data_IF_045415294917
#
_entry.id   IF_045415294917
#
_cell.length_a   1.000
_cell.length_b   1.000
_cell.length_c   1.000
_cell.angle_alpha   90.00
_cell.angle_beta   90.00
_cell.angle_gamma   90.00
#
_symmetry.space_group_name_H-M   'P 1'
#
loop_
_entity.id
_entity.type
_entity.pdbx_description
1 polymer ?
#
# COMPACT_ATOMS: atom_id res chain seq x y z
N UNK A 1 -20.53 -30.80 -9.49
CA UNK A 1 -19.86 -30.48 -8.19
C UNK A 1 -18.67 -29.69 -8.42
N UNK A 2 -18.96 -28.34 -8.94
CA UNK A 2 -17.28 -27.18 -9.06
C UNK A 2 -16.80 -27.16 -8.09
N UNK A 3 -15.58 -27.53 -8.88
CA UNK A 3 -14.11 -27.07 -7.64
C UNK A 3 -14.41 -25.51 -7.07
N UNK A 4 -14.60 -25.46 -5.76
CA UNK A 4 -14.73 -23.87 -5.32
C UNK A 4 -13.04 -23.56 -4.75
N UNK A 5 -12.81 -22.94 -4.89
CA UNK A 5 -11.51 -21.54 -4.75
C UNK A 5 -11.18 -21.82 -3.38
N UNK A 6 -10.07 -22.27 -2.96
CA UNK A 6 -10.14 -22.23 -1.29
C UNK A 6 -8.96 -21.13 -0.89
N UNK A 7 -9.09 -20.28 -0.09
CA UNK A 7 -7.90 -19.35 0.40
C UNK A 7 -8.64 -19.61 2.09
N UNK A 8 -7.23 -19.49 2.95
CA UNK A 8 -6.94 -19.19 4.35
C UNK A 8 -6.98 -17.82 4.58
N UNK A 9 -7.83 -17.86 5.91
CA UNK A 9 -7.96 -16.68 6.74
C UNK A 9 -6.55 -16.04 6.85
N UNK A 10 -5.32 -16.91 7.27
CA UNK A 10 -4.16 -16.46 7.59
C UNK A 10 -3.44 -16.00 6.28
N UNK A 11 -3.36 -16.70 4.82
CA UNK A 11 -3.34 -16.16 3.53
C UNK A 11 -3.62 -14.72 3.31
N UNK A 12 -4.91 -14.53 3.53
CA UNK A 12 -5.65 -12.94 3.67
C UNK A 12 -5.07 -12.26 4.05
N UNK A 13 -4.96 -12.42 5.82
CA UNK A 13 -4.05 -11.72 6.36
C UNK A 13 -2.30 -10.98 6.60
N UNK A 14 -1.68 -12.07 5.68
CA UNK A 14 -0.35 -11.92 5.08
C UNK A 14 -0.31 -10.76 3.47
N UNK A 15 -1.66 -11.11 3.21
CA UNK A 15 -1.47 -10.04 1.98
C UNK A 15 -1.84 -8.61 2.42
N UNK A 16 -2.72 -9.06 3.36
CA UNK A 16 -3.07 -7.28 4.02
C UNK A 16 -2.21 -6.51 4.31
N UNK A 17 -1.22 -7.20 5.24
CA UNK A 17 0.06 -7.06 5.66
C UNK A 17 1.15 -6.47 4.71
N UNK A 18 1.13 -7.34 4.02
CA UNK A 18 1.92 -6.48 2.83
C UNK A 18 1.38 -5.54 1.49
N UNK A 19 0.46 -5.08 1.54
CA UNK A 19 -0.36 -4.62 1.19
C UNK A 19 -0.35 -3.04 1.96
N UNK A 20 -0.44 -3.06 3.45
CA UNK A 20 -0.07 -1.93 4.27
C UNK A 20 1.01 -1.65 4.47
N UNK A 21 2.35 -2.42 4.42
CA UNK A 21 3.39 -2.05 4.09
C UNK A 21 3.63 -1.61 2.96
N UNK A 22 3.26 -1.58 1.84
CA UNK A 22 3.75 -1.35 0.40
C UNK A 22 3.34 0.13 0.05
N UNK A 23 1.67 0.06 0.78
CA UNK A 23 1.11 1.50 0.81
C UNK A 23 2.10 2.63 1.07
N UNK A 24 2.58 2.60 2.63
CA UNK A 24 3.40 2.98 3.14
C UNK A 24 4.86 3.80 2.33
N UNK A 25 5.46 2.32 2.05
CA UNK A 25 7.01 2.72 1.67
C UNK A 25 7.36 2.86 0.44
N UNK A 26 6.09 2.60 -0.45
CA UNK A 26 6.67 2.89 -1.83
C UNK A 26 5.23 3.92 -2.26
N UNK A 27 5.92 5.06 -3.13
CA UNK A 27 4.96 6.00 -3.94
C UNK A 27 4.72 4.69 -5.43
N UNK A 28 3.46 4.81 -6.11
CA UNK A 28 3.14 4.59 -7.57
C UNK A 28 4.49 4.90 -8.64
N UNK A 29 4.48 4.30 -9.42
CA UNK A 29 5.23 4.56 -10.42
C UNK A 29 4.62 5.94 -11.16
N UNK A 30 3.18 6.28 -11.63
CA UNK A 30 2.82 6.97 -12.65
C UNK A 30 2.61 8.11 -11.75
N UNK A 31 2.82 8.27 -10.18
CA UNK A 31 2.90 9.40 -9.24
C UNK A 31 4.31 10.14 -9.16
N UNK A 32 5.05 8.98 -9.36
CA UNK A 32 6.48 9.56 -9.11
C UNK A 32 6.79 10.30 -11.26
N UNK A 33 6.28 9.81 -11.92
CA UNK A 33 6.53 10.06 -13.32
C UNK A 33 5.74 11.65 -13.22
N UNK A 34 4.84 11.83 -13.34
CA UNK A 34 3.67 12.63 -12.89
C UNK A 34 4.64 13.87 -11.95
N UNK A 35 4.93 13.59 -10.93
CA UNK A 35 6.07 14.56 -10.21
C UNK A 35 7.60 14.80 -10.97
N UNK A 36 8.00 13.68 -11.77
CA UNK A 36 9.16 14.29 -12.71
C UNK A 36 8.49 15.12 -14.06
N UNK A 37 7.56 14.50 -14.39
CA UNK A 37 7.13 15.64 -14.98
C UNK A 37 7.27 17.43 -14.75
N UNK A 38 6.37 16.87 -13.52
CA UNK A 38 6.31 19.06 -13.22
C UNK A 38 7.71 19.36 -12.55
N UNK A 39 8.43 18.35 -12.30
CA UNK A 39 9.70 19.38 -11.93
C UNK A 39 11.35 19.79 -13.01
N UNK A 40 10.67 18.93 -14.08
CA UNK A 40 11.44 19.05 -15.50
C UNK A 40 10.51 20.47 -15.89
N UNK A 41 9.31 20.79 -15.47
CA UNK A 41 8.81 22.43 -16.26
C UNK A 41 8.74 23.24 -15.12
N UNK A 42 8.97 23.14 -13.95
CA UNK A 42 8.75 24.21 -12.97
C UNK A 42 9.91 25.16 -12.99
N UNK A 43 9.51 26.09 -13.15
CA UNK A 43 10.14 27.59 -13.22
C UNK A 43 10.25 27.76 -11.83
N UNK A 44 9.44 27.83 -10.83
CA UNK A 44 10.17 28.19 -9.25
C UNK A 44 11.22 27.74 -8.82
N UNK A 45 12.52 28.06 -8.52
CA UNK A 45 13.44 27.43 -7.94
C UNK A 45 13.05 26.83 -6.72
N UNK A 46 12.00 27.72 -5.84
CA UNK A 46 12.23 27.01 -4.62
C UNK A 46 11.08 25.77 -4.80
N UNK A 47 9.87 25.76 -5.86
CA UNK A 47 8.80 24.74 -5.98
C UNK A 47 10.34 23.39 -6.42
N UNK A 48 10.69 23.54 -7.58
CA UNK A 48 11.92 22.31 -7.90
C UNK A 48 12.45 21.87 -6.61
N UNK A 49 13.36 22.91 -5.81
CA UNK A 49 13.47 22.14 -4.36
C UNK A 49 12.81 21.35 -3.60
N UNK A 50 11.10 21.88 -4.05
CA UNK A 50 10.23 21.10 -2.76
C UNK A 50 10.19 19.39 -3.47
N UNK A 51 10.15 19.85 -4.65
CA UNK A 51 9.46 18.57 -5.79
C UNK A 51 11.19 17.30 -5.67
N UNK A 52 12.13 18.03 -5.49
CA UNK A 52 13.36 17.13 -5.43
C UNK A 52 13.68 16.68 -3.79
N UNK A 53 13.05 17.54 -2.70
CA UNK A 53 12.68 16.71 -1.26
C UNK A 53 11.97 15.65 -1.59
N UNK A 54 10.70 15.87 -2.21
CA UNK A 54 9.83 14.65 -2.49
C UNK A 54 10.29 13.37 -3.00
N UNK A 55 11.21 13.24 -3.85
CA UNK A 55 12.43 12.37 -4.52
C UNK A 55 13.17 11.84 -3.57
N UNK A 56 13.41 12.64 -3.08
CA UNK A 56 14.37 11.61 -1.97
C UNK A 56 13.84 11.14 -0.70
N UNK A 57 12.81 12.01 -0.28
CA UNK A 57 11.52 11.10 0.63
C UNK A 57 11.12 10.01 0.38
N UNK A 58 10.49 9.60 -1.05
CA UNK A 58 10.21 8.31 -1.24
C UNK A 58 11.28 7.59 -1.70
N UNK A 59 12.59 8.30 -2.12
CA UNK A 59 13.74 6.67 -1.86
C UNK A 59 14.31 6.61 -0.40
N UNK A 60 14.12 7.30 0.37
CA UNK A 60 14.31 7.05 1.42
C UNK A 60 13.17 6.45 2.54
N UNK A 61 12.06 6.14 2.06
CA UNK A 61 10.89 5.97 2.68
C UNK A 61 11.04 3.76 2.01
N UNK A 62 11.42 3.57 0.79
CA UNK A 62 11.70 2.30 0.12
C UNK A 62 12.68 2.02 0.65
N UNK A 63 14.04 2.70 0.78
CA UNK A 63 15.09 1.81 1.24
C UNK A 63 15.73 1.64 2.62
N UNK A 64 14.46 2.43 3.56
CA UNK A 64 14.89 2.45 4.91
C UNK A 64 13.54 1.38 5.08
N UNK A 65 12.43 1.50 4.68
CA UNK A 65 11.31 0.13 4.67
C UNK A 65 10.66 1.53 6.19
N UNK A 66 10.21 2.46 5.44
CA UNK A 66 9.99 3.56 6.81
C UNK A 66 9.09 4.27 5.63
N UNK A 67 7.50 4.57 6.89
CA UNK A 67 6.19 5.32 6.37
C UNK A 67 6.88 6.53 5.50
N UNK A 68 6.76 6.73 4.13
CA UNK A 68 6.36 8.04 3.74
C UNK A 68 5.89 9.35 3.83
N UNK A 69 4.92 9.27 4.98
CA UNK A 69 4.52 10.20 5.43
C UNK A 69 4.24 9.89 7.34
N UNK A 70 4.13 10.69 8.41
CA UNK A 70 3.99 10.74 9.17
C UNK A 70 2.84 10.52 9.60
N UNK A 71 1.46 10.84 8.89
CA UNK A 71 0.10 10.38 8.56
C UNK A 71 0.48 9.67 8.00
N UNK A 72 -0.13 8.16 8.62
CA UNK A 72 -0.35 6.49 7.41
C UNK A 72 -1.66 6.60 7.67
N UNK A 73 -2.34 7.73 7.42
CA UNK A 73 -4.20 7.60 7.12
C UNK A 73 -4.66 6.35 7.65
N UNK A 74 -6.33 5.99 7.17
CA UNK A 74 -6.95 5.30 7.75
C UNK A 74 -6.56 3.86 6.45
N UNK A 75 -6.79 2.67 7.04
CA UNK A 75 -7.19 1.63 6.32
C UNK A 75 -8.49 1.47 5.36
N UNK A 76 -8.30 1.89 4.36
CA UNK A 76 -9.79 1.61 2.91
C UNK A 76 -9.64 0.27 2.69
N UNK A 77 -10.04 -1.03 2.46
CA UNK A 77 -10.14 -1.96 1.69
C UNK A 77 -11.60 -2.33 0.98
N UNK A 78 -11.11 -2.67 -0.30
CA UNK A 78 -12.04 -2.75 -1.00
C UNK A 78 -12.27 -4.46 -1.43
N UNK A 79 -13.02 -5.02 -0.92
CA UNK A 79 -13.13 -6.33 -1.55
C UNK A 79 -14.00 -6.97 -2.51
N UNK A 80 -13.56 -7.11 -3.48
CA UNK A 80 -14.46 -8.23 -4.50
C UNK A 80 -14.72 -9.69 -3.97
N UNK A 81 -15.17 -10.22 -3.48
CA UNK A 81 -14.95 -11.79 -3.59
C UNK A 81 -16.28 -12.84 -4.19
N UNK A 82 -15.76 -13.92 -5.23
CA UNK A 82 -16.45 -14.44 -6.18
C UNK A 82 -17.57 -15.42 -5.49
N UNK A 83 -18.46 -15.87 -5.56
CA UNK A 83 -19.04 -16.84 -5.21
C UNK A 83 -19.15 -17.90 -4.96
N UNK A 84 -17.96 -18.50 -5.62
CA UNK A 84 -17.33 -19.90 -5.32
C UNK A 84 -15.59 -19.61 -4.47
N UNK A 85 -15.58 -18.55 -4.12
CA UNK A 85 -15.00 -18.94 -2.95
C UNK A 85 -15.04 -19.14 -1.34
N UNK A 86 -14.45 -19.75 -0.94
CA UNK A 86 -14.21 -20.19 0.53
C UNK A 86 -13.17 -19.80 1.60
N UNK A 87 -13.55 -18.63 1.52
CA UNK A 87 -12.83 -18.43 3.05
C UNK A 87 -12.42 -19.66 4.22
N UNK A 88 -11.15 -20.19 4.44
CA UNK A 88 -10.88 -21.24 5.65
C UNK A 88 -10.25 -20.66 6.47
N UNK A 89 -10.53 -21.19 7.88
CA UNK A 89 -9.28 -21.19 8.95
C UNK A 89 -10.28 -19.80 9.63
N UNK A 90 -11.08 -19.33 9.54
CA UNK A 90 -11.60 -17.97 9.82
C UNK A 90 -12.63 -17.39 9.30
N UNK A 91 -12.31 -15.93 9.39
CA UNK A 91 -13.91 -14.75 8.70
C UNK A 91 -12.25 -13.95 8.21
N UNK A 92 -13.25 -13.60 6.75
CA UNK A 92 -12.65 -12.76 5.82
C UNK A 92 -12.38 -10.91 6.79
N UNK A 93 -13.44 -11.10 7.48
CA UNK A 93 -13.33 -9.50 8.52
C UNK A 93 -12.02 -9.56 9.21
N UNK A 94 -12.17 -10.36 9.90
CA UNK A 94 -11.13 -10.78 10.88
C UNK A 94 -9.60 -10.46 10.65
N UNK A 95 -9.41 -11.41 8.93
CA UNK A 95 -8.14 -11.38 8.59
C UNK A 95 -7.86 -10.29 7.91
N UNK A 96 -8.37 -9.23 7.37
CA UNK A 96 -7.98 -8.38 6.92
C UNK A 96 -8.05 -7.23 8.32
N UNK A 97 -8.53 -6.95 9.37
CA UNK A 97 -8.38 -6.96 10.66
C UNK A 97 -6.84 -6.77 10.76
N UNK A 98 -6.74 -8.38 10.83
CA UNK A 98 -5.28 -8.61 11.84
C UNK A 98 -4.41 -8.40 10.59
N UNK A 99 -4.38 -8.65 9.43
CA UNK A 99 -3.33 -7.77 8.42
C UNK A 99 -2.96 -6.19 8.67
N UNK A 100 -3.75 -5.75 8.71
CA UNK A 100 -4.11 -4.00 8.96
C UNK A 100 -3.33 -3.68 10.33
N UNK A 101 -3.68 -4.76 11.87
CA UNK A 101 -3.39 -4.83 12.59
C UNK A 101 -1.49 -4.40 12.71
N UNK A 102 -1.20 -5.49 11.82
CA UNK A 102 0.30 -6.40 12.06
C UNK A 102 0.84 -5.45 11.24
N UNK A 103 0.30 -4.66 9.86
CA UNK A 103 1.24 -3.54 9.15
C UNK A 103 1.38 -2.34 10.00
N UNK A 104 0.51 -1.85 11.18
CA UNK A 104 0.70 -0.88 12.07
C UNK A 104 1.58 -0.91 13.25
N UNK A 105 2.00 -2.53 13.64
CA UNK A 105 2.63 -2.37 14.85
C UNK A 105 4.06 -2.83 14.59
#
# INVERSE_FOLDING_TARGET
MGIRTRISSAEIAQKVYHLCMDANFHVPDDVLDALRDSYETEVSPVAKEVLADLFENAKIARECQMPICQDTGVAVVFVELGEDVEITEGRLYDAIHDGVRRGYK
#
